data_IF_183359196738
#
_entry.id   IF_183359196738
#
_cell.length_a   1.000
_cell.length_b   1.000
_cell.length_c   1.000
_cell.angle_alpha   90.00
_cell.angle_beta   90.00
_cell.angle_gamma   90.00
#
_symmetry.space_group_name_H-M   'P 1'
#
loop_
_entity.id
_entity.type
_entity.pdbx_description
1 polymer ?
#
# COMPACT_ATOMS: atom_id res chain seq x y z
N UNK A 1 -6.56 10.44 26.41
CA UNK A 1 -5.30 9.68 26.80
C UNK A 1 -4.77 10.07 24.96
N UNK A 2 -3.89 11.15 24.57
CA UNK A 2 -2.98 11.47 23.34
C UNK A 2 -2.26 10.53 23.29
N UNK A 3 -1.30 10.15 24.33
CA UNK A 3 0.17 9.08 23.96
C UNK A 3 -0.51 7.81 23.88
N UNK A 4 -1.63 7.31 24.40
CA UNK A 4 -2.19 6.01 23.76
C UNK A 4 -2.53 5.87 22.59
N UNK A 5 -3.25 6.79 22.64
CA UNK A 5 -4.23 6.73 20.98
C UNK A 5 -2.77 6.92 20.19
N UNK A 6 -2.04 7.73 19.94
CA UNK A 6 -1.25 7.78 19.01
C UNK A 6 -0.08 5.97 19.05
N UNK A 7 0.01 5.44 20.37
CA UNK A 7 0.80 4.95 20.52
C UNK A 7 -0.01 3.62 19.81
N UNK A 8 -1.40 3.50 19.68
CA UNK A 8 -2.26 2.84 19.09
C UNK A 8 -2.18 2.87 17.78
N UNK A 9 -2.26 3.91 17.11
CA UNK A 9 -2.39 4.32 15.81
C UNK A 9 -0.67 3.85 14.99
N UNK A 10 0.09 3.81 15.81
CA UNK A 10 1.16 3.38 15.02
C UNK A 10 1.44 1.99 15.10
N UNK A 11 1.02 1.10 16.18
CA UNK A 11 1.21 0.11 16.01
C UNK A 11 -0.30 -0.78 14.90
N UNK A 12 -1.22 -0.19 14.99
CA UNK A 12 -2.30 -0.13 14.03
C UNK A 12 -1.78 -0.26 12.36
N UNK A 13 -0.89 1.05 11.97
CA UNK A 13 -0.24 1.41 10.83
C UNK A 13 0.64 0.61 10.68
N UNK A 14 1.89 0.23 11.59
CA UNK A 14 2.74 -0.99 11.21
C UNK A 14 2.43 -2.26 10.69
N UNK A 15 1.29 -2.78 11.41
CA UNK A 15 0.48 -4.14 11.30
C UNK A 15 0.02 -4.02 9.67
N UNK A 16 -0.72 -3.06 9.75
CA UNK A 16 -1.69 -2.80 8.46
C UNK A 16 -0.65 -2.94 6.98
N UNK A 17 0.48 -2.11 7.42
CA UNK A 17 1.11 -1.81 6.32
C UNK A 17 1.56 -3.17 5.40
N UNK A 18 2.72 -4.16 6.86
CA UNK A 18 2.83 -5.16 6.72
C UNK A 18 1.99 -6.48 5.90
N UNK A 19 0.49 -6.16 6.00
CA UNK A 19 0.06 -7.14 5.66
C UNK A 19 -0.92 -6.69 4.46
N UNK A 20 -1.09 -5.26 4.12
CA UNK A 20 -0.98 -5.21 2.75
C UNK A 20 0.03 -5.58 1.90
N UNK A 21 1.34 -4.71 2.26
CA UNK A 21 2.21 -4.67 1.02
C UNK A 21 3.03 -5.83 0.89
N UNK A 22 2.72 -7.37 1.88
CA UNK A 22 2.89 -8.23 1.60
C UNK A 22 1.83 -8.93 0.62
N UNK A 23 0.98 -8.56 0.46
CA UNK A 23 -0.31 -9.52 -0.56
C UNK A 23 -0.76 -9.94 0.23
N UNK A 24 -1.24 -9.82 1.14
CA UNK A 24 -2.58 -10.74 2.07
C UNK A 24 -3.55 -10.81 2.18
N UNK A 25 -4.08 -9.27 1.24
CA UNK A 25 -5.60 -9.30 1.24
C UNK A 25 -6.29 -9.14 1.95
N UNK A 26 -7.60 -8.38 1.70
CA UNK A 26 -8.92 -7.61 2.72
C UNK A 26 -8.89 -8.38 4.26
N UNK A 27 -9.55 -9.57 3.81
CA UNK A 27 -9.15 -11.22 5.41
C UNK A 27 -8.58 -10.51 6.23
N UNK A 28 -6.38 -10.05 6.23
CA UNK A 28 -5.68 -9.71 6.98
C UNK A 28 -5.65 -8.59 7.25
N UNK A 29 -6.19 -7.37 5.86
CA UNK A 29 -6.36 -5.87 6.16
C UNK A 29 -7.40 -5.50 7.34
N UNK A 30 -8.44 -6.30 7.10
CA UNK A 30 -9.91 -5.61 7.78
C UNK A 30 -9.80 -5.17 8.63
N UNK A 31 -9.06 -6.20 9.74
CA UNK A 31 -9.31 -5.83 11.02
C UNK A 31 -8.99 -4.79 11.89
N UNK A 32 -8.24 -3.87 10.92
CA UNK A 32 -7.33 -3.01 11.54
C UNK A 32 -8.46 -1.87 10.72
N UNK A 33 -9.07 -2.14 9.83
CA UNK A 33 -9.99 -1.16 8.79
C UNK A 33 -11.57 -0.86 9.65
N UNK A 34 -12.05 0.63 8.82
CA UNK A 34 -13.13 0.73 8.97
C UNK A 34 -13.55 0.12 7.66
N UNK A 35 -14.84 -1.34 8.03
CA UNK A 35 -15.70 -1.45 6.98
C UNK A 35 -15.44 -1.03 5.48
N UNK A 36 -15.92 0.43 5.29
CA UNK A 36 -16.61 1.20 4.49
C UNK A 36 -14.99 1.69 4.27
N UNK A 37 -13.65 1.36 4.85
CA UNK A 37 -12.37 2.57 4.22
C UNK A 37 -12.39 2.73 3.07
N UNK A 38 -12.19 4.09 2.74
CA UNK A 38 -11.90 4.67 1.18
C UNK A 38 -10.42 4.65 1.29
N UNK A 39 -10.19 4.73 -0.49
CA UNK A 39 -8.48 4.75 -0.91
C UNK A 39 -8.53 6.04 -1.93
N UNK A 40 -7.48 6.67 -1.98
CA UNK A 40 -7.74 7.34 -3.23
C UNK A 40 -6.07 7.34 -3.82
N UNK A 41 -5.75 7.61 -4.97
CA UNK A 41 -4.73 7.53 -5.59
C UNK A 41 -4.82 8.32 -7.16
N UNK A 42 -3.78 9.23 -7.30
CA UNK A 42 -3.35 10.00 -8.53
C UNK A 42 -2.50 9.34 -9.41
N UNK A 43 -2.70 7.80 -9.39
CA UNK A 43 -2.26 6.92 -10.13
C UNK A 43 -2.91 6.26 -11.31
N UNK A 44 -2.71 6.48 -12.52
CA UNK A 44 -3.53 5.64 -13.74
C UNK A 44 -3.65 4.33 -13.20
N UNK A 45 -2.69 3.73 -12.50
CA UNK A 45 -2.69 2.15 -12.50
C UNK A 45 -3.84 1.90 -11.68
N UNK A 46 -4.36 2.78 -10.64
CA UNK A 46 -5.11 2.82 -9.31
C UNK A 46 -6.78 3.67 -9.53
N UNK A 47 -6.62 3.99 -10.57
CA UNK A 47 -7.56 5.03 -11.09
C UNK A 47 -9.03 4.57 -10.78
N UNK A 48 -9.03 3.80 -11.02
CA UNK A 48 -10.63 2.73 -10.55
C UNK A 48 -10.40 2.23 -9.08
N UNK A 49 -9.58 2.46 -8.51
CA UNK A 49 -9.42 1.85 -6.93
C UNK A 49 -10.16 2.80 -5.91
N UNK A 50 -10.92 2.80 -5.27
CA UNK A 50 -11.70 3.76 -4.35
C UNK A 50 -11.90 3.53 -2.87
N UNK A 51 -11.58 1.81 -2.70
CA UNK A 51 -11.92 1.78 -1.37
C UNK A 51 -10.43 0.40 -1.02
N UNK A 52 -10.09 0.93 0.26
CA UNK A 52 -9.00 0.07 0.94
C UNK A 52 -9.34 -1.65 0.91
N UNK A 53 -10.40 -2.20 0.90
CA UNK A 53 -10.86 -3.09 0.33
C UNK A 53 -10.21 -3.93 -1.07
N UNK A 54 -10.33 -2.64 -2.09
CA UNK A 54 -10.32 -3.00 -3.32
C UNK A 54 -8.54 -2.71 -3.55
N UNK A 55 -7.94 -2.14 -2.72
CA UNK A 55 -6.91 -1.73 -2.55
C UNK A 55 -6.02 -2.94 -2.12
N UNK A 56 -6.24 -3.77 -0.78
CA UNK A 56 -5.75 -4.75 -0.39
C UNK A 56 -5.90 -6.24 -1.79
N UNK A 57 -6.91 -6.14 -1.98
CA UNK A 57 -7.24 -7.23 -3.05
C UNK A 57 -6.11 -7.29 -4.77
N UNK A 58 -6.32 -5.68 -4.89
CA UNK A 58 -5.27 -5.61 -5.85
C UNK A 58 -3.39 -5.76 -5.57
N UNK A 59 -3.25 -5.72 -4.19
CA UNK A 59 -1.96 -5.79 -3.88
C UNK A 59 -1.48 -6.99 -3.73
N UNK A 60 -2.86 -8.40 -3.52
CA UNK A 60 -2.85 -9.56 -3.17
C UNK A 60 -2.30 -9.77 -4.53
N UNK A 61 -2.82 -9.46 -6.08
CA UNK A 61 -2.87 -10.16 -6.94
C UNK A 61 -1.39 -9.61 -7.58
N UNK A 62 -0.53 -8.31 -7.19
CA UNK A 62 0.39 -7.98 -7.73
C UNK A 62 1.79 -8.86 -6.66
N UNK A 63 0.97 -9.09 -5.88
CA UNK A 63 2.05 -10.17 -5.22
C UNK A 63 1.92 -11.49 -5.81
N UNK A 64 1.33 -12.14 -7.09
CA UNK A 64 1.03 -13.05 -7.69
C UNK A 64 2.24 -12.97 -8.71
N UNK A 65 1.86 -11.80 -8.98
CA UNK A 65 2.79 -11.09 -10.84
C UNK A 65 3.98 -10.88 -10.34
N UNK A 66 4.61 -10.21 -8.70
CA UNK A 66 5.51 -10.55 -8.54
C UNK A 66 6.02 -10.91 -7.07
N UNK A 67 6.68 -12.29 -7.27
CA UNK A 67 6.42 -12.77 -6.15
C UNK A 67 7.88 -12.53 -5.27
N UNK A 68 7.84 -12.39 -3.78
CA UNK A 68 8.92 -12.62 -3.53
C UNK A 68 9.48 -10.73 -3.24
N UNK A 69 8.01 -10.21 -3.58
CA UNK A 69 8.29 -8.27 -3.41
C UNK A 69 8.36 -8.49 -2.40
N UNK A 70 8.99 -6.87 -1.75
CA UNK A 70 9.04 -6.65 -0.60
C UNK A 70 9.47 -5.44 -0.30
N UNK A 71 9.53 -4.49 0.89
CA UNK A 71 9.25 -3.12 1.04
C UNK A 71 10.01 -2.82 1.60
N UNK A 72 10.84 -1.17 2.16
CA UNK A 72 11.63 -0.91 2.60
C UNK A 72 11.24 0.40 2.84
N UNK A 73 10.78 0.22 4.57
CA UNK A 73 10.48 2.19 5.12
C UNK A 73 11.56 2.62 5.30
N UNK A 74 11.69 4.14 4.41
CA UNK A 74 12.33 5.08 4.45
C UNK A 74 12.12 6.05 6.40
N UNK A 75 10.94 6.31 5.99
CA UNK A 75 10.65 7.07 6.88
C UNK A 75 9.06 6.95 7.43
N UNK A 76 9.17 7.23 8.98
CA UNK A 76 7.80 6.89 9.49
C UNK A 76 7.18 8.15 10.59
N UNK A 77 6.05 8.90 9.95
CA UNK A 77 6.00 10.05 10.92
C UNK A 77 4.52 9.96 11.68
N UNK A 78 3.95 10.47 12.37
CA UNK A 78 3.05 10.38 13.18
C UNK A 78 2.46 12.11 12.84
N UNK A 79 1.31 11.85 12.69
CA UNK A 79 0.73 13.51 12.89
C UNK A 79 -0.38 13.14 14.34
N UNK A 80 -0.25 13.43 15.06
CA UNK A 80 -1.34 13.67 16.37
C UNK A 80 -2.40 14.09 15.91
N UNK A 81 -2.56 15.15 15.44
CA UNK A 81 -3.65 16.17 15.96
C UNK A 81 -4.52 15.80 14.23
N UNK A 82 -3.60 15.86 13.30
CA UNK A 82 -5.06 14.42 12.21
C UNK A 82 -5.37 13.68 12.57
N UNK A 83 -4.57 12.75 13.47
CA UNK A 83 -4.68 11.31 13.91
C UNK A 83 -4.50 10.33 12.58
N UNK A 84 -3.25 10.88 11.88
CA UNK A 84 -2.82 10.08 10.76
C UNK A 84 -1.32 9.52 10.73
N UNK A 85 -1.00 8.85 9.93
CA UNK A 85 0.25 8.01 10.03
C UNK A 85 1.20 7.98 8.52
N UNK A 86 1.81 8.75 7.96
CA UNK A 86 2.71 9.02 6.91
C UNK A 86 3.83 7.87 7.04
N UNK A 87 4.08 7.38 6.13
CA UNK A 87 4.96 6.31 5.61
C UNK A 87 5.28 6.44 4.65
N UNK A 88 6.77 7.01 4.39
CA UNK A 88 7.42 6.79 3.11
C UNK A 88 8.43 5.68 2.62
N UNK A 89 8.15 4.79 1.99
CA UNK A 89 8.71 3.36 1.66
C UNK A 89 9.20 3.02 0.07
N UNK A 90 10.09 2.36 0.00
CA UNK A 90 10.31 1.89 -1.46
C UNK A 90 10.13 0.12 -1.60
N UNK A 91 9.72 0.23 -2.91
CA UNK A 91 9.43 -1.38 -3.12
C UNK A 91 9.93 -1.91 -4.38
N UNK A 92 10.03 -3.05 -3.85
CA UNK A 92 10.98 -4.21 -4.65
C UNK A 92 10.43 -5.21 -4.78
N UNK A 93 10.40 -5.35 -6.65
CA UNK A 93 9.71 -6.67 -6.93
C UNK A 93 10.55 -6.82 -8.38
N UNK A 94 10.18 -8.40 -8.68
CA UNK A 94 10.70 -8.85 -10.06
C UNK A 94 9.11 -9.52 -10.77
N UNK A 95 8.96 -9.26 -12.00
CA UNK A 95 8.25 -9.66 -12.79
C UNK A 95 8.22 -11.15 -13.08
N UNK A 96 8.11 -12.04 -12.85
CA UNK A 96 8.17 -13.48 -12.28
C UNK A 96 6.94 -14.30 -12.52
N UNK A 97 5.83 -13.80 -11.97
CA UNK A 97 4.37 -14.64 -11.88
C UNK A 97 3.82 -14.31 -13.12
N UNK A 98 2.58 -15.55 -13.22
CA UNK A 98 1.87 -14.92 -14.84
C UNK A 98 0.73 -14.12 -13.91
N UNK A 99 0.05 -13.68 -14.95
CA UNK A 99 -1.16 -12.79 -14.87
C UNK A 99 -1.04 -11.67 -14.56
N UNK A 100 -0.35 -11.08 -14.84
CA UNK A 100 0.04 -9.65 -15.38
C UNK A 100 -0.25 -9.12 -16.70
N UNK A 101 -0.24 -7.68 -17.08
CA UNK A 101 -0.59 -7.09 -18.52
C UNK A 101 0.11 -7.97 -19.68
N UNK A 102 1.32 -8.42 -19.43
CA UNK A 102 1.95 -8.80 -20.28
C UNK A 102 2.99 -10.18 -19.38
N UNK A 103 3.32 -11.00 -20.23
CA UNK A 103 4.25 -12.30 -20.10
C UNK A 103 5.34 -12.03 -19.11
N UNK A 104 5.90 -12.87 -18.18
CA UNK A 104 6.56 -12.31 -17.73
C UNK A 104 8.42 -12.09 -18.11
N UNK A 105 8.18 -10.67 -17.67
CA UNK A 105 9.48 -9.98 -18.51
C UNK A 105 10.79 -9.93 -17.65
N UNK A 106 10.99 -10.65 -16.21
CA UNK A 106 12.36 -10.89 -15.40
C UNK A 106 12.46 -9.12 -14.97
N UNK A 107 12.05 -8.72 -15.09
CA UNK A 107 12.51 -6.95 -14.73
C UNK A 107 12.17 -6.64 -13.46
N UNK A 108 12.89 -5.39 -13.06
CA UNK A 108 12.85 -5.63 -11.55
C UNK A 108 12.02 -3.90 -11.62
N UNK A 109 11.54 -3.53 -10.77
CA UNK A 109 11.28 -2.11 -10.26
C UNK A 109 11.71 -1.85 -8.81
N UNK A 110 12.02 -0.83 -8.25
CA UNK A 110 12.42 -0.32 -7.26
C UNK A 110 11.83 1.18 -7.21
N UNK A 111 10.58 1.10 -6.65
CA UNK A 111 9.99 2.49 -7.04
C UNK A 111 9.53 3.20 -5.51
N UNK A 112 9.53 4.53 -5.16
CA UNK A 112 8.99 5.00 -4.23
C UNK A 112 7.60 5.03 -3.98
N UNK A 113 6.94 4.82 -2.92
CA UNK A 113 5.80 5.47 -2.63
C UNK A 113 5.56 6.22 -0.96
N UNK A 114 4.39 6.48 -1.00
CA UNK A 114 3.92 7.36 0.07
C UNK A 114 2.47 6.82 0.45
N UNK A 115 2.03 6.39 1.89
CA UNK A 115 1.10 6.11 2.08
C UNK A 115 0.57 7.31 3.01
N UNK A 116 -0.59 8.24 3.26
CA UNK A 116 -0.96 8.75 4.56
C UNK A 116 -2.36 8.10 4.80
N UNK A 117 -2.17 7.67 5.96
CA UNK A 117 -3.03 6.54 6.02
C UNK A 117 -3.70 7.13 7.80
N UNK A 118 -5.08 7.83 7.10
CA UNK A 118 -5.88 8.29 8.08
C UNK A 118 -6.92 7.80 9.02
N UNK A 119 -6.89 7.89 10.65
CA UNK A 119 -7.87 7.19 11.30
C UNK A 119 -9.03 7.46 11.85
N UNK A 120 -9.83 6.84 12.23
CA UNK A 120 -10.91 7.11 12.92
C UNK A 120 -11.64 6.54 14.42
N UNK A 121 -11.17 6.72 15.35
CA UNK A 121 -11.74 5.97 16.07
C UNK A 121 -10.56 4.46 16.44
N UNK A 122 -9.08 4.61 16.37
CA UNK A 122 -7.91 3.92 16.70
C UNK A 122 -8.52 3.01 15.29
N UNK A 123 -9.50 2.95 14.33
CA UNK A 123 -9.24 1.96 12.89
C UNK A 123 -8.76 3.32 11.99
N UNK A 124 -8.68 2.84 10.93
CA UNK A 124 -8.42 3.22 9.41
C UNK A 124 -9.72 3.53 8.89
N UNK A 125 -9.54 4.50 8.14
CA UNK A 125 -11.48 5.29 7.46
C UNK A 125 -10.62 5.48 5.72
N UNK A 126 -9.04 6.27 6.09
CA UNK A 126 -8.89 6.60 4.43
C UNK A 126 -7.93 6.51 4.46
N UNK A 127 -7.06 5.58 3.54
CA UNK A 127 -5.52 5.97 2.95
C UNK A 127 -5.11 6.87 1.09
N UNK A 128 -4.93 7.52 1.80
CA UNK A 128 -3.69 8.20 0.07
C UNK A 128 -2.60 7.58 0.09
N UNK A 129 -2.41 7.22 -1.32
CA UNK A 129 -1.43 6.62 -2.12
C UNK A 129 -0.60 7.48 -3.00
N UNK A 130 0.33 8.18 -2.92
CA UNK A 130 1.23 8.87 -3.24
C UNK A 130 2.33 7.50 -4.32
N UNK A 131 2.40 7.75 -5.86
CA UNK A 131 3.33 7.28 -6.29
C UNK A 131 2.88 7.22 -7.90
N UNK A 132 4.52 7.39 -8.41
CA UNK A 132 4.71 7.36 -10.20
C UNK A 132 4.43 5.98 -10.39
N UNK A 133 3.49 5.69 -10.84
CA UNK A 133 3.35 4.21 -11.36
C UNK A 133 3.94 4.19 -12.51
N UNK A 134 3.77 5.25 -13.50
CA UNK A 134 4.41 5.41 -14.96
C UNK A 134 6.22 5.08 -14.86
N UNK A 135 6.77 5.42 -13.62
CA UNK A 135 8.15 4.80 -13.53
C UNK A 135 7.88 3.62 -13.39
N UNK A 136 7.26 2.51 -12.25
CA UNK A 136 7.31 1.56 -12.16
C UNK A 136 6.87 0.40 -13.31
N UNK A 137 6.03 0.81 -13.82
CA UNK A 137 5.74 0.21 -14.76
C UNK A 137 6.08 0.01 -15.70
N UNK A 138 7.36 1.35 -16.08
CA UNK A 138 8.45 1.19 -17.45
C UNK A 138 9.64 0.30 -16.70
N UNK A 139 10.31 0.31 -15.72
CA UNK A 139 11.19 -0.84 -15.09
C UNK A 139 10.49 -1.69 -14.99
N UNK A 140 9.45 -2.05 -14.48
CA UNK A 140 9.19 -3.53 -15.48
C UNK A 140 8.27 -4.18 -16.31
N UNK A 141 9.09 -3.14 -17.23
CA UNK A 141 8.75 -3.26 -18.73
C UNK A 141 7.60 -3.59 -19.61
N UNK A 142 6.47 -3.00 -18.53
CA UNK A 142 4.87 -3.38 -18.83
C UNK A 142 4.24 -1.69 -19.87
N UNK A 143 5.07 -0.79 -19.93
CA UNK A 143 5.15 -0.04 -20.41
C UNK A 143 6.61 0.80 -21.42
N UNK A 144 6.40 1.57 -22.29
CA UNK A 144 7.23 2.04 -23.09
C UNK A 144 7.89 3.37 -22.36
#
# INVERSE_FOLDING_TARGET
>A
MAVTETGSIVETARAFFDAVDTGQGWDACSVYCHPDATFEAQADALAEVHTLRDYAEWMKGMLVVLPGARYEIKSFAVDADRQNVTVYAVYHGTHTGEGGPVAPTGKTTSSDYVYVIDFDGGKIRHMTKIWNDSWALRQLGWTS
#
